data_IF_299267544467
#
_entry.id   IF_299267544467
#
_cell.length_a   1.000
_cell.length_b   1.000
_cell.length_c   1.000
_cell.angle_alpha   90.00
_cell.angle_beta   90.00
_cell.angle_gamma   90.00
#
_symmetry.space_group_name_H-M   'P 1'
#
loop_
_entity.id
_entity.type
_entity.pdbx_description
1 polymer ?
#
# COMPACT_ATOMS: atom_id res chain seq x y z
N UNK A 1 -6.46 -23.11 7.89
CA UNK A 1 -5.64 -21.74 6.97
C UNK A 1 -6.14 -22.49 5.49
N UNK A 2 -6.82 -21.81 4.78
CA UNK A 2 -7.33 -21.80 3.57
C UNK A 2 -6.36 -21.24 2.40
N UNK A 3 -5.71 -22.56 0.97
CA UNK A 3 -5.02 -22.05 0.08
C UNK A 3 -5.86 -21.28 -0.89
N UNK A 4 -5.82 -19.80 -1.58
CA UNK A 4 -6.66 -19.73 -2.26
C UNK A 4 -5.32 -19.46 -3.39
N UNK A 5 -5.83 -19.17 -4.65
CA UNK A 5 -5.22 -18.25 -6.18
C UNK A 5 -4.43 -16.95 -5.66
N UNK A 6 -3.43 -16.99 -6.47
CA UNK A 6 -2.82 -15.61 -6.36
C UNK A 6 -3.61 -14.13 -6.69
N UNK A 7 -4.72 -14.40 -7.56
CA UNK A 7 -5.84 -14.14 -8.56
C UNK A 7 -6.54 -13.44 -7.14
N UNK A 8 -7.02 -14.69 -6.41
CA UNK A 8 -7.75 -14.14 -5.71
C UNK A 8 -7.50 -13.34 -4.51
N UNK A 9 -6.54 -13.75 -4.03
CA UNK A 9 -5.71 -13.36 -3.22
C UNK A 9 -5.40 -11.50 -3.33
N UNK A 10 -4.79 -11.29 -4.27
CA UNK A 10 -4.79 -9.77 -5.14
C UNK A 10 -6.12 -9.18 -4.95
N UNK A 11 -7.37 -9.94 -4.78
CA UNK A 11 -8.66 -9.08 -4.74
C UNK A 11 -8.70 -8.33 -3.75
N UNK A 12 -8.60 -9.57 -2.72
CA UNK A 12 -8.50 -9.08 -1.13
C UNK A 12 -7.36 -7.93 -1.27
N UNK A 13 -6.34 -7.44 -1.02
CA UNK A 13 -5.63 -6.82 -0.99
C UNK A 13 -6.12 -4.85 -1.53
N UNK A 14 -5.91 -4.28 -0.65
CA UNK A 14 -6.34 -2.69 -0.50
C UNK A 14 -5.86 -2.12 -1.87
N UNK A 15 -5.49 -2.34 -2.73
CA UNK A 15 -5.19 -1.66 -4.03
C UNK A 15 -4.97 -2.82 -5.13
N UNK A 16 -5.74 -3.28 -5.89
CA UNK A 16 -5.92 -4.71 -6.50
C UNK A 16 -4.63 -4.21 -8.16
N UNK A 17 -3.62 -4.78 -7.92
CA UNK A 17 -2.91 -4.63 -9.30
C UNK A 17 -2.77 -5.37 -9.91
N UNK A 18 -2.45 -5.30 -11.22
CA UNK A 18 -2.17 -6.29 -12.25
C UNK A 18 -1.73 -7.55 -12.17
N UNK A 19 -2.20 -8.64 -13.03
CA UNK A 19 -1.63 -9.96 -12.71
C UNK A 19 -0.14 -10.19 -12.56
N UNK A 20 0.24 -9.61 -13.72
CA UNK A 20 1.69 -9.86 -13.74
C UNK A 20 2.73 -9.01 -12.76
N UNK A 21 2.77 -7.52 -12.22
CA UNK A 21 2.51 -6.91 -11.06
C UNK A 21 2.67 -7.91 -10.04
N UNK A 22 1.38 -8.65 -9.81
CA UNK A 22 1.48 -9.84 -8.36
C UNK A 22 2.53 -10.67 -8.82
N UNK A 23 2.73 -11.30 -10.02
CA UNK A 23 3.61 -12.30 -10.27
C UNK A 23 5.10 -11.78 -9.98
N UNK A 24 5.60 -10.50 -10.38
CA UNK A 24 6.63 -10.10 -10.33
C UNK A 24 6.92 -9.90 -8.32
N UNK A 25 5.97 -9.54 -8.19
CA UNK A 25 6.10 -9.42 -6.36
C UNK A 25 6.50 -11.10 -5.72
N UNK A 26 5.82 -12.30 -6.17
CA UNK A 26 6.01 -13.37 -5.80
C UNK A 26 7.82 -13.99 -6.37
N UNK A 27 8.47 -13.25 -7.85
CA UNK A 27 9.56 -13.94 -8.06
C UNK A 27 10.21 -13.10 -7.21
N UNK A 28 10.15 -11.85 -6.42
CA UNK A 28 10.93 -10.88 -6.11
C UNK A 28 11.22 -11.58 -4.19
N UNK A 29 9.86 -12.40 -4.16
CA UNK A 29 9.72 -12.85 -2.74
C UNK A 29 9.16 -11.93 -1.39
N UNK A 30 8.26 -11.21 -2.48
CA UNK A 30 7.43 -10.09 -1.68
C UNK A 30 6.31 -10.62 -1.11
N UNK A 31 5.58 -11.78 -1.00
CA UNK A 31 5.02 -12.29 -0.28
C UNK A 31 5.21 -13.59 0.81
N UNK A 32 4.78 -13.58 1.86
CA UNK A 32 4.85 -14.31 2.99
C UNK A 32 3.81 -15.03 3.92
N UNK A 33 3.50 -15.95 3.49
CA UNK A 33 4.42 -17.05 3.42
C UNK A 33 4.24 -17.16 1.91
N UNK A 34 5.65 -18.19 1.91
CA UNK A 34 5.69 -17.89 0.21
C UNK A 34 4.88 -18.76 -0.77
N UNK A 35 4.39 -18.14 -2.16
CA UNK A 35 3.57 -19.06 -2.92
C UNK A 35 4.26 -19.87 -3.24
N UNK A 36 3.12 -21.48 -3.45
CA UNK A 36 3.21 -22.58 -4.42
C UNK A 36 3.25 -22.30 -5.48
N UNK A 37 3.65 -23.16 -6.29
CA UNK A 37 3.64 -23.12 -7.65
C UNK A 37 2.80 -24.74 -7.84
N UNK A 38 1.30 -24.35 -7.90
CA UNK A 38 0.73 -25.46 -8.52
C UNK A 38 -0.14 -25.58 -9.58
N UNK A 39 0.73 -26.26 -10.45
CA UNK A 39 0.72 -26.47 -12.21
C UNK A 39 0.93 -24.87 -12.94
N UNK A 40 0.11 -24.63 -13.35
CA UNK A 40 0.71 -23.02 -13.94
C UNK A 40 0.02 -22.15 -13.22
N UNK A 41 -0.53 -22.20 -11.85
CA UNK A 41 -0.83 -21.36 -11.10
C UNK A 41 0.21 -21.13 -10.13
N UNK A 42 -0.02 -20.03 -8.81
CA UNK A 42 0.31 -19.92 -7.66
C UNK A 42 -0.85 -20.03 -6.98
N UNK A 43 -0.26 -20.47 -5.76
CA UNK A 43 -1.43 -21.02 -4.20
C UNK A 43 -0.84 -20.25 -3.54
N UNK A 44 -1.73 -19.50 -2.72
CA UNK A 44 -1.10 -18.35 -1.75
C UNK A 44 -2.35 -18.87 -0.12
N UNK A 45 -1.22 -18.69 0.98
CA UNK A 45 -1.96 -19.01 2.58
C UNK A 45 -3.11 -17.07 1.86
N UNK A 46 -4.47 -17.40 2.49
CA UNK A 46 -5.38 -16.31 2.85
C UNK A 46 -5.07 -15.38 3.56
N UNK A 47 -4.22 -15.96 4.86
CA UNK A 47 -3.69 -14.92 5.54
C UNK A 47 -2.04 -14.29 4.99
N UNK A 48 -1.22 -14.60 4.15
CA UNK A 48 -0.16 -14.16 3.64
C UNK A 48 -0.17 -12.65 3.79
N UNK A 49 0.70 -12.26 3.68
CA UNK A 49 0.97 -10.34 3.46
C UNK A 49 2.27 -10.19 2.59
N UNK A 50 1.68 -9.13 1.75
CA UNK A 50 2.78 -8.54 1.05
C UNK A 50 4.16 -7.94 1.73
N UNK A 51 5.40 -8.25 1.82
CA UNK A 51 6.16 -7.57 2.41
C UNK A 51 6.73 -6.39 2.16
N UNK A 52 7.15 -5.48 2.98
CA UNK A 52 7.13 -3.72 2.13
C UNK A 52 8.93 -3.75 1.71
N UNK A 53 9.14 -3.91 0.74
CA UNK A 53 10.52 -3.78 0.37
C UNK A 53 11.24 -2.26 0.07
N UNK A 54 10.49 -1.54 1.75
CA UNK A 54 11.85 -0.83 2.50
C UNK A 54 12.84 -0.68 1.99
N UNK A 55 13.46 -1.34 1.41
CA UNK A 55 14.91 -0.53 0.89
C UNK A 55 14.88 0.79 0.31
N UNK A 56 14.17 1.53 1.20
CA UNK A 56 14.87 2.45 1.51
C UNK A 56 16.09 3.16 1.83
N UNK A 57 16.55 3.27 1.05
CA UNK A 57 18.36 3.24 0.44
C UNK A 57 18.36 4.86 0.21
N UNK A 58 17.27 5.86 1.12
CA UNK A 58 17.64 7.19 1.07
C UNK A 58 16.62 7.47 2.70
N UNK A 59 17.26 7.87 3.63
CA UNK A 59 16.68 8.21 5.26
C UNK A 59 15.67 9.54 4.11
N UNK A 60 15.01 9.55 3.64
CA UNK A 60 13.83 10.15 3.13
C UNK A 60 12.62 10.26 3.86
N UNK A 61 12.64 11.19 5.05
CA UNK A 61 11.04 11.76 5.18
C UNK A 61 10.10 11.42 4.95
N UNK A 62 9.64 9.87 5.55
CA UNK A 62 8.16 9.29 6.08
C UNK A 62 7.81 10.53 6.65
N UNK A 63 6.65 10.92 5.95
CA UNK A 63 5.30 11.76 7.09
C UNK A 63 5.37 13.45 6.66
N UNK A 64 6.32 14.09 5.79
CA UNK A 64 5.23 15.45 5.64
C UNK A 64 4.76 15.24 4.55
N UNK A 65 3.38 15.10 5.57
CA UNK A 65 1.62 15.85 5.18
C UNK A 65 1.74 16.84 4.89
N UNK A 66 1.62 17.32 3.54
CA UNK A 66 1.63 18.75 2.99
C UNK A 66 0.50 18.91 2.69
N UNK A 67 -0.71 18.49 3.85
CA UNK A 67 -2.18 18.80 3.74
C UNK A 67 -2.83 19.57 4.47
N UNK A 68 -2.02 20.64 5.13
CA UNK A 68 -2.55 22.14 5.41
C UNK A 68 -2.60 23.37 3.98
N UNK A 69 -3.97 23.37 4.41
CA UNK A 69 -4.31 24.79 2.95
C UNK A 69 -3.78 25.91 3.85
N UNK A 70 -3.14 26.84 3.30
CA UNK A 70 -2.69 28.01 4.18
C UNK A 70 -3.69 28.62 4.12
N UNK A 71 -4.38 29.44 5.43
CA UNK A 71 -5.70 30.23 5.39
C UNK A 71 -5.30 31.40 5.75
N UNK A 72 -4.32 32.48 5.04
CA UNK A 72 -4.49 33.99 5.42
C UNK A 72 -5.66 34.83 5.06
N UNK A 73 -6.35 34.69 6.18
CA UNK A 73 -7.07 35.56 6.05
C UNK A 73 -6.80 37.34 6.62
N UNK A 74 -7.61 38.50 6.18
CA UNK A 74 -7.43 39.83 6.21
C UNK A 74 -7.85 40.07 8.10
N UNK A 75 -7.46 40.15 8.64
CA UNK A 75 -7.26 40.94 10.17
C UNK A 75 -8.62 41.88 10.03
N UNK A 76 -10.17 41.86 10.11
CA UNK A 76 -10.96 42.88 10.44
C UNK A 76 -11.35 43.62 11.29
N UNK A 77 -10.88 44.98 11.46
CA UNK A 77 -11.04 46.15 12.52
C UNK A 77 -12.13 46.18 13.16
N UNK A 78 -12.58 45.43 14.39
CA UNK A 78 -13.83 45.75 15.01
C UNK A 78 -13.98 47.19 15.36
N UNK A 79 -14.87 47.80 14.80
CA UNK A 79 -15.23 48.55 15.00
C UNK A 79 -16.21 48.36 16.52
N UNK A 80 -15.83 49.36 17.58
CA UNK A 80 -16.36 49.45 19.00
C UNK A 80 -16.89 50.89 18.52
N UNK A 81 -18.70 50.07 19.11
CA UNK A 81 -19.51 50.93 19.09
C UNK A 81 -20.07 51.78 20.15
N UNK A 82 -19.83 52.72 20.42
CA UNK A 82 -19.79 53.41 21.73
C UNK A 82 -21.26 54.00 22.42
#
# INVERSE_FOLDING_TARGET
MGLITLKDWNKKQPIQLCDEQVRRLVRKGLIYPAPEMYGRCYLVEETAVRLNNHQSLIPGNTNNKLLRRIIDGRHEKRRKNS
#
